data_IF_959815317783
#
_entry.id   IF_959815317783
#
_cell.length_a   1.000
_cell.length_b   1.000
_cell.length_c   1.000
_cell.angle_alpha   90.00
_cell.angle_beta   90.00
_cell.angle_gamma   90.00
#
_symmetry.space_group_name_H-M   'P 1'
#
loop_
_entity.id
_entity.type
_entity.pdbx_description
1 polymer ?
#
# COMPACT_ATOMS: atom_id res chain seq x y z
N UNK A 1 0.04 -16.01 -70.05
CA UNK A 1 -0.68 -14.50 -70.02
C UNK A 1 -1.54 -15.44 -68.52
N UNK A 2 -0.82 -15.17 -67.52
CA UNK A 2 -1.17 -15.47 -66.29
C UNK A 2 -1.87 -14.88 -65.64
N UNK A 3 -3.60 -14.77 -65.52
CA UNK A 3 -4.53 -13.95 -64.85
C UNK A 3 -4.44 -13.92 -63.47
N UNK A 4 -3.28 -13.12 -62.57
CA UNK A 4 -3.65 -12.72 -61.39
C UNK A 4 -4.57 -12.12 -60.80
N UNK A 5 -5.46 -13.33 -59.98
CA UNK A 5 -6.89 -13.12 -59.54
C UNK A 5 -6.68 -12.68 -58.17
N UNK A 6 -6.94 -11.41 -57.72
CA UNK A 6 -6.85 -11.15 -56.32
C UNK A 6 -7.61 -11.91 -55.38
N UNK A 7 -7.34 -12.45 -54.57
CA UNK A 7 -7.69 -13.34 -53.22
C UNK A 7 -9.06 -12.85 -52.46
N UNK A 8 -9.31 -12.03 -52.38
CA UNK A 8 -9.96 -10.72 -51.80
C UNK A 8 -11.01 -10.19 -52.89
N UNK A 9 -11.82 -10.63 -53.27
CA UNK A 9 -13.41 -10.52 -53.94
C UNK A 9 -14.48 -9.64 -52.85
N UNK A 10 -14.48 -8.67 -52.20
CA UNK A 10 -15.75 -8.68 -51.09
C UNK A 10 -17.15 -8.46 -51.96
N UNK A 11 -17.35 -9.60 -51.30
CA UNK A 11 -19.26 -9.48 -51.71
C UNK A 11 -19.70 -9.71 -50.29
N UNK A 12 -20.90 -8.92 -50.43
CA UNK A 12 -21.68 -8.31 -49.80
C UNK A 12 -22.35 -9.43 -49.19
N UNK A 13 -22.11 -10.51 -48.26
CA UNK A 13 -22.81 -11.37 -47.74
C UNK A 13 -23.85 -10.93 -46.62
N UNK A 14 -25.10 -11.23 -47.08
CA UNK A 14 -26.35 -10.50 -46.07
C UNK A 14 -26.32 -11.34 -44.79
N UNK A 15 -26.36 -11.27 -44.11
CA UNK A 15 -26.89 -11.54 -42.09
C UNK A 15 -27.10 -12.99 -42.19
N UNK A 16 -26.32 -13.53 -41.78
CA UNK A 16 -26.63 -15.10 -41.31
C UNK A 16 -25.80 -14.94 -40.15
N UNK A 17 -26.09 -14.98 -38.91
CA UNK A 17 -25.84 -14.83 -37.20
C UNK A 17 -24.77 -16.17 -37.06
N UNK A 18 -23.92 -16.45 -38.24
CA UNK A 18 -22.64 -17.10 -37.14
C UNK A 18 -21.68 -16.71 -36.51
N UNK A 19 -22.20 -16.46 -34.89
CA UNK A 19 -21.36 -16.13 -33.75
C UNK A 19 -20.61 -17.60 -33.87
N UNK A 20 -19.50 -17.50 -34.70
CA UNK A 20 -18.27 -18.46 -34.15
C UNK A 20 -18.40 -18.96 -32.38
N UNK A 21 -19.13 -19.64 -32.25
CA UNK A 21 -18.60 -20.03 -30.56
C UNK A 21 -17.18 -19.71 -29.82
N UNK A 22 -16.30 -19.81 -30.85
CA UNK A 22 -15.23 -19.58 -30.52
C UNK A 22 -14.03 -18.62 -30.20
N UNK A 23 -14.76 -17.38 -31.01
CA UNK A 23 -14.15 -15.88 -30.69
C UNK A 23 -14.55 -15.22 -29.93
N UNK A 24 -15.38 -15.42 -28.36
CA UNK A 24 -15.61 -14.94 -27.40
C UNK A 24 -14.10 -14.41 -26.85
N UNK A 25 -13.78 -13.60 -26.51
CA UNK A 25 -12.09 -13.40 -25.91
C UNK A 25 -12.42 -14.35 -24.24
N UNK A 26 -11.72 -15.02 -24.09
CA UNK A 26 -11.81 -15.96 -23.15
C UNK A 26 -11.50 -15.31 -21.74
N UNK A 27 -11.26 -14.12 -21.63
CA UNK A 27 -11.05 -12.85 -20.94
C UNK A 27 -12.69 -12.42 -20.43
N UNK A 28 -13.35 -12.40 -19.60
CA UNK A 28 -14.38 -12.20 -18.60
C UNK A 28 -13.63 -10.84 -18.21
N UNK A 29 -15.17 -9.56 -18.92
CA UNK A 29 -14.91 -8.56 -18.05
C UNK A 29 -14.47 -8.10 -17.11
N UNK A 30 -13.52 -7.03 -16.89
CA UNK A 30 -12.80 -6.56 -15.77
C UNK A 30 -13.70 -5.54 -15.28
N UNK A 31 -13.70 -5.73 -13.79
CA UNK A 31 -14.73 -4.71 -12.81
C UNK A 31 -13.92 -3.66 -12.92
N UNK A 32 -14.73 -2.56 -13.79
CA UNK A 32 -14.03 -1.07 -13.44
C UNK A 32 -14.19 -0.63 -12.20
N UNK A 33 -13.01 -0.29 -11.51
CA UNK A 33 -13.64 0.72 -9.91
C UNK A 33 -12.77 1.62 -9.89
N UNK A 34 -12.89 2.90 -9.03
CA UNK A 34 -12.25 4.12 -9.28
C UNK A 34 -10.79 3.92 -8.98
N UNK A 35 -10.26 3.06 -8.66
CA UNK A 35 -8.74 2.57 -8.26
C UNK A 35 -7.79 1.08 -9.46
N UNK A 36 -8.70 1.40 -10.75
CA UNK A 36 -8.43 0.82 -11.57
C UNK A 36 -9.15 -0.72 -11.81
N UNK A 37 -9.23 -1.33 -12.92
CA UNK A 37 -9.44 -2.38 -12.98
C UNK A 37 -9.38 -3.54 -11.88
N UNK A 38 -10.54 -4.40 -11.21
CA UNK A 38 -10.74 -5.31 -10.50
C UNK A 38 -10.63 -7.25 -11.20
N UNK A 39 -9.47 -8.14 -10.75
CA UNK A 39 -10.04 -9.22 -11.53
C UNK A 39 -12.00 -9.34 -10.59
N UNK A 40 -12.92 -10.27 -11.35
CA UNK A 40 -13.96 -10.83 -10.55
C UNK A 40 -13.38 -12.06 -9.98
N UNK A 41 -13.97 -12.04 -8.55
CA UNK A 41 -13.59 -13.60 -8.28
C UNK A 41 -13.68 -14.73 -8.72
N UNK A 42 -14.97 -14.70 -9.01
CA UNK A 42 -14.60 -16.27 -10.17
C UNK A 42 -13.29 -16.75 -10.61
N UNK A 43 -12.67 -15.80 -11.48
CA UNK A 43 -11.62 -15.73 -12.24
C UNK A 43 -10.40 -17.01 -11.16
N UNK A 44 -10.70 -16.04 -9.71
CA UNK A 44 -9.08 -16.77 -8.66
C UNK A 44 -9.26 -17.72 -8.86
N UNK A 45 -8.25 -18.76 -8.90
CA UNK A 45 -8.23 -19.77 -8.74
C UNK A 45 -8.26 -20.27 -6.76
N UNK A 46 -8.80 -22.26 -6.94
CA UNK A 46 -9.09 -21.93 -5.58
C UNK A 46 -7.97 -22.09 -4.40
N UNK A 47 -6.77 -22.19 -4.68
CA UNK A 47 -6.08 -21.88 -3.64
C UNK A 47 -5.35 -20.28 -3.39
N UNK A 48 -5.78 -19.02 -4.73
CA UNK A 48 -5.62 -18.31 -4.14
C UNK A 48 -6.99 -17.64 -2.93
N UNK A 49 -8.09 -17.98 -3.66
CA UNK A 49 -9.24 -17.42 -2.98
C UNK A 49 -9.14 -18.10 -1.28
N UNK A 50 -8.34 -19.18 -1.30
CA UNK A 50 -8.24 -19.81 0.38
C UNK A 50 -7.04 -19.15 1.27
N UNK A 51 -5.93 -19.00 0.07
CA UNK A 51 -4.61 -18.07 0.60
C UNK A 51 -5.68 -16.34 1.20
N UNK A 52 -6.00 -16.13 0.64
CA UNK A 52 -6.94 -14.69 0.56
C UNK A 52 -7.83 -14.59 1.86
N UNK A 53 -8.55 -15.62 1.90
CA UNK A 53 -9.39 -15.67 2.89
C UNK A 53 -8.51 -16.13 4.48
N UNK A 54 -7.93 -16.57 4.35
CA UNK A 54 -6.79 -17.24 5.24
C UNK A 54 -5.96 -15.93 5.50
N UNK A 55 -5.24 -15.19 5.00
CA UNK A 55 -4.66 -13.84 5.32
C UNK A 55 -5.36 -12.65 5.92
N UNK A 56 -6.80 -12.50 5.35
CA UNK A 56 -7.71 -11.31 5.98
C UNK A 56 -8.29 -12.19 7.37
N UNK A 57 -8.54 -13.61 7.73
CA UNK A 57 -8.63 -13.62 8.86
C UNK A 57 -8.12 -13.61 10.06
N UNK A 58 -6.29 -13.91 9.12
CA UNK A 58 -5.12 -13.93 10.44
C UNK A 58 -5.41 -12.54 10.67
N UNK A 59 -4.89 -11.55 9.48
CA UNK A 59 -4.93 -10.02 9.94
C UNK A 59 -6.18 -9.53 10.59
N UNK A 60 -7.53 -9.93 10.36
CA UNK A 60 -8.61 -9.56 11.27
C UNK A 60 -8.51 -9.95 13.18
N UNK A 61 -8.01 -10.99 13.22
CA UNK A 61 -7.54 -11.86 14.49
C UNK A 61 -6.22 -11.19 15.47
N UNK A 62 -5.28 -10.02 14.43
CA UNK A 62 -4.52 -9.70 15.12
C UNK A 62 -4.75 -8.43 15.27
N UNK A 63 -6.04 -7.62 14.48
CA UNK A 63 -6.59 -6.60 14.41
C UNK A 63 -7.28 -6.39 15.90
N UNK A 64 -7.79 -7.90 16.19
CA UNK A 64 -9.07 -7.72 17.90
C UNK A 64 -7.97 -8.15 18.32
N UNK A 65 -6.83 -8.40 18.90
CA UNK A 65 -5.72 -8.86 19.59
C UNK A 65 -5.16 -7.32 19.84
N UNK A 66 -4.67 -6.54 18.99
CA UNK A 66 -4.27 -5.37 19.25
C UNK A 66 -5.68 -4.40 19.83
N UNK A 67 -6.48 -4.14 19.28
CA UNK A 67 -7.55 -3.78 20.09
C UNK A 67 -8.09 -3.81 21.34
N UNK A 68 -8.06 -5.18 21.71
CA UNK A 68 -8.01 -5.85 22.78
C UNK A 68 -6.99 -5.30 24.04
N UNK A 69 -5.87 -4.72 23.71
CA UNK A 69 -4.77 -4.69 23.86
C UNK A 69 -4.88 -2.90 24.44
N UNK A 70 -4.81 -2.64 23.31
CA UNK A 70 -4.90 -1.37 23.40
C UNK A 70 -6.20 -0.55 24.05
N UNK A 71 -7.65 -1.42 24.19
CA UNK A 71 -8.47 -0.79 25.50
C UNK A 71 -8.00 -1.01 27.05
N UNK A 72 -7.02 -2.56 27.17
CA UNK A 72 -6.81 -2.76 28.13
C UNK A 72 -5.79 -1.76 28.79
N UNK A 73 -4.97 -1.31 27.99
CA UNK A 73 -3.79 0.18 28.33
C UNK A 73 -4.64 1.37 28.53
N UNK A 74 -5.70 1.63 27.72
CA UNK A 74 -6.52 2.74 28.15
C UNK A 74 -7.32 2.89 29.87
N UNK A 75 -7.33 2.01 29.82
CA UNK A 75 -8.08 1.25 31.31
C UNK A 75 -7.26 1.33 32.06
N UNK A 76 -5.92 1.17 32.28
CA UNK A 76 -4.76 1.15 33.13
C UNK A 76 -4.75 2.45 33.89
N UNK A 77 -4.57 2.77 35.12
CA UNK A 77 -4.64 3.97 35.46
C UNK A 77 -3.00 4.44 35.73
N UNK A 78 -1.93 3.52 35.50
CA UNK A 78 -0.42 3.40 35.10
C UNK A 78 -0.20 2.65 34.29
N UNK A 79 -0.02 3.50 32.77
CA UNK A 79 0.36 2.43 31.42
C UNK A 79 1.81 3.71 31.10
N UNK A 80 2.61 1.97 30.98
CA UNK A 80 3.41 2.70 30.03
C UNK A 80 3.45 2.98 28.61
N UNK A 81 3.28 4.47 28.40
CA UNK A 81 3.08 5.41 27.46
C UNK A 81 3.69 4.72 26.18
N UNK A 82 4.89 4.25 25.94
CA UNK A 82 5.35 3.70 24.99
C UNK A 82 4.99 2.32 24.48
N UNK A 83 4.22 1.34 25.30
CA UNK A 83 3.21 0.52 24.68
C UNK A 83 1.60 1.07 24.05
N UNK A 84 1.47 1.83 24.65
CA UNK A 84 0.38 2.06 23.88
C UNK A 84 0.56 3.11 22.58
N UNK A 85 1.83 3.46 22.18
CA UNK A 85 2.26 3.87 21.35
C UNK A 85 2.75 2.67 19.97
N UNK A 86 3.31 1.77 20.35
CA UNK A 86 3.64 0.57 19.57
C UNK A 86 2.38 -0.14 19.04
N UNK A 87 1.62 -0.46 20.13
CA UNK A 87 -0.49 -0.50 19.96
C UNK A 87 -0.96 0.19 18.40
N UNK A 88 -0.96 1.84 18.75
CA UNK A 88 -1.01 2.25 17.43
C UNK A 88 -0.65 2.45 16.09
N UNK A 89 0.33 2.12 16.23
CA UNK A 89 1.51 1.87 15.30
C UNK A 89 1.05 0.83 14.35
N UNK A 90 0.94 -0.48 15.30
CA UNK A 90 0.80 -1.84 14.64
C UNK A 90 -0.83 -1.34 14.66
N UNK A 91 -1.59 -0.92 14.87
CA UNK A 91 -3.47 -0.76 14.29
C UNK A 91 -3.10 -0.20 12.95
N UNK A 92 -2.50 0.58 12.36
CA UNK A 92 -2.43 1.26 11.27
C UNK A 92 -1.43 0.17 10.45
N UNK A 93 -0.35 -0.19 11.05
CA UNK A 93 0.51 -1.15 9.71
C UNK A 93 -0.76 -2.09 9.31
N UNK A 94 -1.55 -2.97 10.28
CA UNK A 94 -2.26 -4.25 10.51
C UNK A 94 -3.97 -3.81 8.88
N UNK A 95 -4.00 -2.30 9.34
CA UNK A 95 -5.25 -1.64 8.41
C UNK A 95 -4.76 -1.84 6.75
N UNK A 96 -3.43 -1.19 7.00
CA UNK A 96 -2.66 -1.24 5.48
C UNK A 96 -2.42 -2.34 5.04
N UNK A 97 -1.79 -3.52 5.82
CA UNK A 97 -1.85 -4.57 5.40
C UNK A 97 -2.98 -5.89 4.63
N UNK A 98 -4.25 -5.22 5.43
CA UNK A 98 -5.37 -5.79 4.70
C UNK A 98 -5.68 -4.84 3.15
N UNK A 99 -5.39 -3.44 3.39
CA UNK A 99 -5.28 -3.06 2.10
C UNK A 99 -4.67 -3.86 0.68
N UNK A 100 -3.16 -3.62 1.50
CA UNK A 100 -2.31 -4.32 0.44
C UNK A 100 -2.14 -5.61 -0.09
N UNK A 101 -2.85 -6.67 0.52
CA UNK A 101 -3.26 -8.04 0.19
C UNK A 101 -4.53 -7.63 -0.73
N UNK A 102 -4.59 -7.28 0.13
CA UNK A 102 -6.82 -7.11 -1.41
C UNK A 102 -6.33 -7.00 -2.32
N UNK A 103 -5.48 -5.58 -2.44
CA UNK A 103 -5.58 -4.84 -3.94
C UNK A 103 -4.39 -5.47 -4.69
N UNK A 104 -3.62 -6.16 -3.82
CA UNK A 104 -2.18 -7.35 -4.57
C UNK A 104 -2.85 -8.41 -5.49
N UNK A 105 -3.97 -8.87 -4.39
CA UNK A 105 -4.57 -10.33 -4.85
C UNK A 105 -5.68 -9.89 -6.44
N UNK A 106 -6.41 -9.00 -5.86
CA UNK A 106 -7.55 -8.60 -6.93
C UNK A 106 -7.36 -7.44 -8.22
N UNK A 107 -5.84 -7.36 -8.42
CA UNK A 107 -5.41 -6.53 -9.10
C UNK A 107 -4.22 -7.01 -9.66
N UNK A 108 -3.57 -8.19 -9.15
CA UNK A 108 -3.14 -9.20 -9.81
C UNK A 108 -1.44 -8.08 -9.25
N UNK A 109 -1.29 -6.91 -9.02
CA UNK A 109 -0.24 -5.74 -8.62
C UNK A 109 1.05 -6.18 -7.56
N UNK A 110 2.00 -7.06 -7.97
CA UNK A 110 2.93 -7.10 -7.71
C UNK A 110 3.33 -5.97 -6.99
N UNK A 111 3.58 -4.81 -6.75
CA UNK A 111 4.26 -3.81 -6.13
C UNK A 111 3.72 -3.52 -4.54
N UNK A 112 2.12 -3.80 -4.70
CA UNK A 112 1.43 -4.10 -3.28
C UNK A 112 1.83 -5.47 -2.67
N UNK A 113 1.96 -6.48 -3.09
CA UNK A 113 2.86 -7.62 -2.65
C UNK A 113 3.78 -7.31 -1.67
N UNK A 114 4.78 -6.42 -2.12
CA UNK A 114 6.17 -5.86 -2.35
C UNK A 114 5.95 -5.40 -0.53
N UNK A 115 5.19 -4.00 -0.66
CA UNK A 115 5.21 -3.20 0.30
C UNK A 115 4.00 -4.53 1.66
N UNK A 116 3.18 -5.30 1.13
CA UNK A 116 3.28 -6.18 2.29
C UNK A 116 3.53 -6.85 3.11
N UNK A 117 4.79 -7.68 2.21
CA UNK A 117 5.93 -8.31 2.70
C UNK A 117 6.81 -7.70 3.30
N UNK A 118 7.01 -6.11 3.30
CA UNK A 118 7.97 -5.12 3.71
C UNK A 118 7.34 -4.70 5.14
N UNK A 119 5.81 -4.37 4.96
CA UNK A 119 4.97 -3.84 6.63
C UNK A 119 5.10 -5.07 7.01
N UNK A 120 5.04 -6.42 6.61
CA UNK A 120 5.26 -7.33 7.75
C UNK A 120 6.06 -7.94 8.54
N UNK A 121 7.13 -8.03 7.47
CA UNK A 121 8.66 -7.58 8.16
C UNK A 121 9.42 -6.65 9.38
N UNK A 122 8.61 -5.70 8.66
CA UNK A 122 8.48 -4.30 9.96
C UNK A 122 8.24 -4.71 11.19
N UNK A 123 6.50 -5.23 11.07
CA UNK A 123 6.03 -5.64 12.17
C UNK A 123 6.39 -7.15 12.81
N UNK A 124 7.00 -7.97 12.39
CA UNK A 124 7.65 -8.86 13.13
C UNK A 124 8.92 -8.34 13.70
N UNK A 125 9.97 -7.37 13.31
CA UNK A 125 10.76 -6.60 13.63
C UNK A 125 10.21 -5.97 14.85
N UNK A 126 10.04 -5.50 15.12
CA UNK A 126 9.05 -4.27 15.72
C UNK A 126 8.44 -4.98 16.91
N UNK A 127 8.03 -6.54 16.39
CA UNK A 127 7.77 -7.03 17.44
C UNK A 127 8.70 -7.66 18.31
N UNK A 128 9.45 -8.76 17.95
CA UNK A 128 10.98 -9.23 18.45
C UNK A 128 11.28 -8.17 19.38
N UNK A 129 12.07 -6.70 18.75
CA UNK A 129 12.43 -5.31 19.83
C UNK A 129 11.29 -5.28 20.91
N UNK A 130 10.16 -5.30 20.65
CA UNK A 130 9.23 -4.83 21.90
C UNK A 130 9.44 -5.95 22.77
N UNK A 131 9.73 -7.26 22.36
CA UNK A 131 9.43 -8.39 23.66
C UNK A 131 10.84 -8.49 24.05
N UNK A 132 11.92 -8.09 23.14
CA UNK A 132 13.16 -8.27 23.55
C UNK A 132 13.83 -7.17 24.89
N UNK A 133 13.16 -5.83 24.99
CA UNK A 133 13.37 -5.07 25.54
C UNK A 133 12.68 -5.09 26.92
N UNK A 134 11.60 -5.62 27.02
CA UNK A 134 10.70 -5.59 28.03
C UNK A 134 11.44 -6.48 29.21
N UNK A 135 10.97 -6.30 30.39
CA UNK A 135 11.23 -7.66 31.37
C UNK A 135 10.31 -9.03 31.48
N UNK A 136 11.21 -9.75 32.00
CA UNK A 136 10.75 -10.83 32.09
C UNK A 136 9.62 -11.02 32.52
N UNK A 137 9.45 -10.43 33.46
CA UNK A 137 8.07 -10.10 34.21
C UNK A 137 6.33 -10.04 33.55
N UNK A 138 6.76 -8.94 32.70
CA UNK A 138 6.00 -8.43 31.82
C UNK A 138 5.58 -9.18 30.54
N UNK A 139 6.97 -10.36 30.22
CA UNK A 139 6.86 -10.93 28.99
C UNK A 139 5.35 -11.72 28.89
N UNK A 140 4.42 -11.97 30.08
CA UNK A 140 3.50 -13.00 30.18
C UNK A 140 2.00 -12.62 29.98
N UNK A 141 1.46 -13.88 29.60
CA UNK A 141 -0.04 -13.14 28.88
C UNK A 141 -0.05 -12.86 27.64
N UNK A 142 -1.37 -11.79 27.94
CA UNK A 142 -1.53 -11.56 26.06
C UNK A 142 -0.69 -10.92 25.04
N UNK A 143 0.55 -10.42 25.78
CA UNK A 143 1.71 -9.43 25.58
C UNK A 143 2.58 -10.90 24.44
N UNK A 144 3.03 -12.05 24.77
CA UNK A 144 3.09 -12.88 24.30
C UNK A 144 2.48 -13.80 23.56
N UNK A 145 1.09 -14.23 23.55
CA UNK A 145 0.21 -14.57 22.66
C UNK A 145 0.30 -13.72 21.24
N UNK A 146 0.41 -12.23 21.52
CA UNK A 146 0.61 -11.99 20.25
C UNK A 146 1.66 -11.48 19.79
N UNK A 147 2.71 -11.63 20.36
CA UNK A 147 4.07 -11.74 20.03
C UNK A 147 4.33 -13.25 18.95
N UNK A 148 3.92 -14.15 19.52
CA UNK A 148 3.68 -15.57 18.86
C UNK A 148 2.71 -15.48 17.65
N UNK A 149 1.57 -14.98 18.11
CA UNK A 149 0.99 -14.83 16.86
C UNK A 149 1.37 -14.17 15.72
N UNK A 150 1.54 -12.77 15.78
CA UNK A 150 2.71 -11.76 14.64
C UNK A 150 3.92 -12.82 14.15
N UNK A 151 4.69 -13.64 15.05
CA UNK A 151 5.69 -14.22 14.14
C UNK A 151 4.84 -15.91 13.30
N UNK A 152 4.08 -16.43 13.62
CA UNK A 152 3.46 -17.17 12.96
C UNK A 152 2.48 -17.07 11.92
N UNK A 153 1.90 -15.52 11.89
CA UNK A 153 1.49 -15.26 10.65
C UNK A 153 2.64 -14.48 9.94
N UNK A 154 3.65 -14.08 10.33
CA UNK A 154 4.57 -13.76 9.18
C UNK A 154 5.70 -14.88 8.88
N UNK A 155 6.24 -15.66 9.11
CA UNK A 155 6.64 -16.91 9.16
C UNK A 155 5.63 -17.96 7.86
N UNK A 156 4.03 -17.68 7.74
CA UNK A 156 3.37 -18.56 6.90
C UNK A 156 3.27 -17.04 5.59
N UNK A 157 3.00 -16.10 6.25
CA UNK A 157 2.60 -15.51 5.18
C UNK A 157 3.47 -14.68 3.91
N UNK A 158 4.72 -14.07 4.60
CA UNK A 158 5.54 -13.75 3.80
C UNK A 158 6.60 -15.05 2.78
N UNK A 159 6.23 -16.09 2.89
CA UNK A 159 6.33 -17.16 2.15
C UNK A 159 5.58 -17.24 1.07
N UNK A 160 4.47 -17.41 1.21
CA UNK A 160 3.25 -17.20 0.29
C UNK A 160 3.31 -16.28 -0.55
N UNK A 161 3.63 -14.60 -0.03
CA UNK A 161 3.37 -13.63 -0.49
C UNK A 161 4.63 -13.82 -1.70
N UNK A 162 5.81 -14.17 -1.68
CA UNK A 162 6.45 -14.68 -2.46
C UNK A 162 6.20 -15.15 -3.41
N UNK A 163 5.92 -16.10 -3.22
CA UNK A 163 5.12 -17.66 -4.37
C UNK A 163 4.01 -17.12 -5.04
N UNK A 164 3.27 -15.77 -4.26
CA UNK A 164 2.27 -15.33 -5.29
C UNK A 164 2.79 -14.54 -5.70
N UNK A 165 3.70 -13.78 -5.71
CA UNK A 165 4.88 -12.39 -6.41
C UNK A 165 5.56 -13.33 -7.90
N UNK A 166 5.74 -14.07 -7.54
CA UNK A 166 6.53 -15.23 -8.61
C UNK A 166 5.51 -15.65 -9.43
N UNK A 167 4.34 -15.31 -9.90
CA UNK A 167 3.09 -16.03 -10.83
C UNK A 167 3.26 -15.14 -11.76
N UNK A 168 2.86 -15.17 -12.98
CA UNK A 168 2.70 -14.43 -14.09
C UNK A 168 1.90 -12.97 -13.95
N UNK A 169 1.87 -11.96 -14.24
CA UNK A 169 0.97 -10.89 -14.25
C UNK A 169 0.49 -10.88 -15.49
N UNK A 170 -0.46 -11.26 -15.70
CA UNK A 170 -1.74 -10.91 -16.86
C UNK A 170 -2.43 -10.05 -17.03
N UNK A 171 -2.63 -9.04 -15.94
CA UNK A 171 -3.61 -7.84 -15.87
C UNK A 171 -2.63 -6.77 -16.86
N UNK A 172 -1.64 -6.60 -16.27
CA UNK A 172 -1.04 -5.87 -17.33
C UNK A 172 -1.05 -5.72 -18.97
N UNK A 173 -0.81 -7.32 -19.14
CA UNK A 173 -1.34 -7.55 -20.54
C UNK A 173 -2.89 -7.41 -21.07
N UNK A 174 -3.69 -7.60 -19.99
CA UNK A 174 -5.17 -7.62 -19.91
C UNK A 174 -5.60 -5.87 -20.50
N UNK A 175 -4.87 -5.31 -19.90
CA UNK A 175 -5.02 -3.46 -20.39
C UNK A 175 -4.43 -2.86 -21.02
N UNK A 176 -2.84 -3.33 -21.06
CA UNK A 176 -1.99 -2.71 -22.11
C UNK A 176 -2.06 -3.29 -23.70
N UNK A 177 -2.78 -4.86 -23.88
CA UNK A 177 -2.43 -5.83 -24.76
C UNK A 177 -0.81 -5.72 -25.05
N UNK A 178 -0.69 -5.76 -26.15
CA UNK A 178 0.67 -6.19 -26.87
C UNK A 178 2.07 -5.35 -26.92
N UNK A 179 1.02 -3.52 -26.49
CA UNK A 179 1.92 -2.68 -26.21
C UNK A 179 2.53 -2.66 -25.04
N UNK A 180 4.07 -2.60 -25.25
CA UNK A 180 5.07 -2.73 -24.24
C UNK A 180 5.06 -1.18 -23.36
N UNK A 181 4.58 -0.29 -24.31
CA UNK A 181 4.60 1.02 -23.50
C UNK A 181 3.51 1.79 -22.63
N UNK A 182 2.70 0.62 -23.15
CA UNK A 182 1.05 0.93 -22.32
C UNK A 182 1.41 0.02 -21.18
N UNK A 183 1.97 -0.97 -20.95
CA UNK A 183 2.40 -2.00 -20.00
C UNK A 183 3.39 -1.35 -19.20
N UNK A 184 4.48 -0.83 -19.40
CA UNK A 184 5.26 0.21 -18.84
C UNK A 184 4.35 1.20 -18.27
N UNK A 185 3.69 1.79 -18.67
CA UNK A 185 3.18 2.65 -18.11
C UNK A 185 2.03 2.53 -16.98
N UNK A 186 1.74 1.50 -17.56
CA UNK A 186 0.70 0.95 -16.70
C UNK A 186 1.15 0.20 -15.04
N UNK A 187 2.80 -0.10 -15.46
CA UNK A 187 3.27 -0.73 -14.23
C UNK A 187 4.08 0.74 -13.50
N UNK A 188 4.31 1.74 -14.00
CA UNK A 188 4.51 3.21 -13.21
C UNK A 188 2.98 3.57 -12.24
N UNK A 189 2.43 3.53 -13.10
CA UNK A 189 1.02 4.22 -12.93
C UNK A 189 0.89 3.19 -11.42
N UNK A 190 1.06 2.02 -11.20
CA UNK A 190 0.92 0.97 -9.90
C UNK A 190 1.89 1.44 -9.11
N UNK A 191 3.51 2.04 -9.38
CA UNK A 191 4.18 1.83 -8.62
C UNK A 191 3.87 3.23 -7.39
N UNK A 192 3.33 4.33 -8.85
CA UNK A 192 3.08 5.44 -7.88
C UNK A 192 2.02 5.81 -6.93
N UNK A 193 0.85 4.36 -7.20
CA UNK A 193 -0.15 4.46 -6.62
C UNK A 193 0.30 3.87 -5.23
N UNK A 194 1.01 2.89 -5.62
CA UNK A 194 1.46 2.00 -4.19
C UNK A 194 2.35 2.56 -3.12
N UNK A 195 3.11 3.88 -3.98
CA UNK A 195 3.96 4.55 -3.08
C UNK A 195 3.57 5.65 -2.66
N UNK A 196 2.46 6.33 -3.08
CA UNK A 196 1.45 7.09 -2.13
C UNK A 196 1.17 6.75 -0.64
N UNK A 197 0.03 5.27 -1.19
CA UNK A 197 -0.21 4.44 0.28
C UNK A 197 0.86 4.39 1.18
N UNK A 198 1.62 4.09 0.43
CA UNK A 198 2.87 3.57 1.69
C UNK A 198 3.84 4.62 2.45
N UNK A 199 3.54 6.01 1.55
CA UNK A 199 3.73 7.04 2.29
C UNK A 199 2.71 7.69 3.33
N UNK A 200 1.46 7.87 2.54
CA UNK A 200 0.84 7.82 4.06
C UNK A 200 0.74 6.91 5.41
N UNK A 201 0.89 5.51 5.17
CA UNK A 201 0.96 4.92 5.89
C UNK A 201 2.58 4.96 6.95
N UNK A 202 3.69 5.92 6.98
CA UNK A 202 4.70 6.01 7.09
C UNK A 202 4.59 7.30 7.86
N UNK A 203 3.40 8.73 7.28
CA UNK A 203 3.49 9.33 7.74
C UNK A 203 2.59 9.63 9.09
N UNK A 204 1.40 8.77 9.02
CA UNK A 204 0.52 8.25 9.92
C UNK A 204 1.07 7.70 11.30
N UNK A 205 2.06 6.67 10.80
CA UNK A 205 3.22 6.45 11.42
C UNK A 205 3.60 6.80 12.74
N UNK A 206 4.98 8.34 12.03
CA UNK A 206 5.43 9.18 12.08
C UNK A 206 4.72 10.18 13.06
N UNK A 207 3.48 10.14 12.51
CA UNK A 207 2.61 11.75 13.33
C UNK A 207 2.26 10.93 14.84
N UNK A 208 2.22 9.41 14.87
CA UNK A 208 1.56 8.20 16.09
C UNK A 208 2.71 8.65 16.61
N UNK A 209 4.55 8.59 16.61
CA UNK A 209 5.74 8.36 17.13
C UNK A 209 6.01 10.06 17.86
N UNK A 210 5.53 11.27 17.20
CA UNK A 210 5.89 12.32 17.54
C UNK A 210 5.18 12.64 18.62
N UNK A 211 3.61 12.25 18.97
CA UNK A 211 2.67 12.31 19.73
C UNK A 211 3.11 11.70 21.25
N UNK A 212 3.98 10.55 20.78
CA UNK A 212 4.82 10.13 22.39
C UNK A 212 6.10 10.55 22.78
N UNK A 213 6.60 11.45 22.28
CA UNK A 213 7.80 11.92 21.85
C UNK A 213 7.67 13.12 23.30
N UNK A 214 6.69 13.45 23.19
CA UNK A 214 6.20 14.63 24.09
C UNK A 214 5.91 14.26 25.90
N UNK A 215 6.41 14.81 27.09
CA UNK A 215 6.08 13.99 27.96
C UNK A 215 5.18 14.46 28.90
N UNK A 216 3.48 15.68 28.19
CA UNK A 216 2.37 15.76 29.03
C UNK A 216 1.48 15.97 27.41
N UNK A 217 0.63 14.80 27.42
CA UNK A 217 -0.26 15.24 26.40
C UNK A 217 -0.94 16.72 26.35
N UNK A 218 -0.30 17.95 25.55
CA UNK A 218 -0.70 19.15 25.34
C UNK A 218 -1.71 19.14 24.76
N UNK A 219 -2.80 19.97 24.53
CA UNK A 219 -3.74 20.96 23.88
C UNK A 219 -3.26 20.52 22.24
N UNK A 220 -2.37 21.72 22.34
CA UNK A 220 -1.01 21.97 21.37
C UNK A 220 -0.53 20.96 20.35
N UNK A 221 -0.22 19.86 21.18
CA UNK A 221 0.32 18.73 20.21
C UNK A 221 -1.05 17.99 19.87
N UNK A 222 -2.14 17.92 20.35
CA UNK A 222 -2.86 17.04 20.02
C UNK A 222 -3.81 17.66 18.61
N UNK A 223 -3.65 19.12 18.49
CA UNK A 223 -3.95 19.62 17.18
C UNK A 223 -3.06 19.43 16.43
N UNK A 224 -1.82 19.71 16.47
CA UNK A 224 -0.29 19.54 15.70
C UNK A 224 -0.74 18.04 15.23
N UNK A 225 -0.97 17.08 15.85
CA UNK A 225 -0.92 15.75 15.29
C UNK A 225 -2.25 16.18 14.81
N UNK A 226 -3.50 15.70 14.52
CA UNK A 226 -4.79 16.26 14.01
C UNK A 226 -4.45 16.63 12.46
N UNK A 227 -3.80 18.24 12.64
CA UNK A 227 -3.34 18.76 11.58
C UNK A 227 -2.61 18.12 10.86
N UNK A 228 -1.50 17.30 10.98
CA UNK A 228 -0.68 16.46 10.73
C UNK A 228 -1.29 15.25 9.63
N UNK A 229 -2.00 14.74 10.47
CA UNK A 229 -3.16 13.42 9.91
C UNK A 229 -4.23 14.05 8.66
N UNK A 230 -4.70 14.90 9.01
CA UNK A 230 -5.52 15.62 7.83
C UNK A 230 -4.51 15.51 6.79
N UNK A 231 -3.96 16.28 6.66
CA UNK A 231 -2.82 16.81 5.99
C UNK A 231 -2.28 15.70 5.11
N UNK A 232 -1.71 14.74 5.90
CA UNK A 232 -1.23 13.33 5.25
C UNK A 232 -2.49 12.78 4.22
N UNK A 233 -3.02 12.65 4.48
CA UNK A 233 -4.96 12.12 4.09
C UNK A 233 -5.28 13.16 2.72
N UNK A 234 -4.87 14.04 3.21
CA UNK A 234 -5.26 15.11 2.02
C UNK A 234 -4.28 14.52 0.73
N UNK A 235 -3.17 15.17 1.02
CA UNK A 235 -1.93 14.98 0.09
C UNK A 235 -1.79 13.48 -0.78
N UNK A 236 -2.10 12.40 0.23
CA UNK A 236 -2.58 11.40 -0.47
C UNK A 236 -3.39 10.81 -1.34
N UNK A 237 -4.38 11.54 -1.10
CA UNK A 237 -6.06 12.07 -1.96
C UNK A 237 -5.23 12.25 -3.37
N UNK A 238 -4.64 13.64 -3.01
CA UNK A 238 -4.40 14.73 -4.17
C UNK A 238 -3.43 13.82 -5.05
N UNK A 239 -2.40 12.96 -4.83
CA UNK A 239 -1.16 12.17 -5.40
C UNK A 239 -1.75 10.91 -6.02
N UNK A 240 -3.16 10.48 -5.27
CA UNK A 240 -4.18 9.12 -5.70
C UNK A 240 -5.04 9.68 -7.10
N UNK A 241 -5.48 10.14 -7.02
CA UNK A 241 -5.80 11.61 -7.92
C UNK A 241 -4.95 11.83 -9.21
N UNK A 242 -4.38 12.85 -9.10
CA UNK A 242 -3.25 13.14 -9.99
C UNK A 242 -2.60 11.93 -11.07
N UNK A 243 -2.29 11.24 -10.36
CA UNK A 243 -2.25 9.94 -11.13
C UNK A 243 -2.84 8.79 -11.92
N UNK A 244 -4.08 8.67 -11.02
CA UNK A 244 -5.64 8.21 -11.76
C UNK A 244 -6.38 8.94 -12.87
N UNK A 245 -6.38 10.44 -13.06
CA UNK A 245 -6.60 11.59 -13.85
C UNK A 245 -5.93 11.82 -15.24
N UNK A 246 -4.14 11.26 -14.73
CA UNK A 246 -3.07 12.11 -15.88
C UNK A 246 -2.92 13.26 -15.57
N UNK A 247 -3.53 14.45 -14.57
CA UNK A 247 -3.86 15.35 -14.54
C UNK A 247 -2.23 16.19 -13.69
N UNK A 248 -1.47 16.43 -14.99
CA UNK A 248 -0.27 17.50 -14.53
C UNK A 248 -0.18 18.68 -13.84
N UNK A 249 -1.83 19.37 -13.83
CA UNK A 249 -1.54 20.10 -12.84
C UNK A 249 -1.62 19.73 -11.14
N UNK A 250 -2.71 18.61 -11.09
CA UNK A 250 -2.82 18.02 -9.81
C UNK A 250 -1.24 17.16 -9.39
N UNK A 251 -0.70 16.79 -10.07
CA UNK A 251 1.42 16.20 -10.20
C UNK A 251 1.83 17.91 -9.41
N UNK A 252 1.55 18.62 -10.06
CA UNK A 252 2.76 20.12 -9.04
C UNK A 252 1.51 20.44 -7.66
N UNK A 253 0.21 20.29 -7.96
CA UNK A 253 0.34 20.69 -6.48
C UNK A 253 0.79 19.56 -5.51
N UNK A 254 0.27 18.50 -5.41
CA UNK A 254 1.06 17.27 -4.79
C UNK A 254 2.71 17.52 -4.57
N UNK A 255 3.48 17.78 -5.44
CA UNK A 255 4.91 17.95 -5.27
C UNK A 255 5.06 19.05 -4.29
N UNK A 256 4.45 20.27 -4.71
CA UNK A 256 4.25 21.08 -4.05
C UNK A 256 3.59 20.72 -2.06
N UNK A 257 2.86 20.44 -2.23
CA UNK A 257 2.40 19.72 -0.87
C UNK A 257 2.80 18.57 -0.19
N UNK A 258 4.18 18.27 -1.13
CA UNK A 258 5.65 17.68 -0.41
C UNK A 258 6.62 18.03 0.02
N UNK A 259 6.56 19.51 0.10
CA UNK A 259 7.38 20.43 0.35
C UNK A 259 7.52 20.65 2.15
N UNK A 260 6.61 20.90 2.52
CA UNK A 260 6.53 21.07 3.83
C UNK A 260 6.60 19.95 4.78
N UNK A 261 6.32 18.50 4.26
CA UNK A 261 6.92 17.40 5.15
C UNK A 261 8.08 17.52 4.63
N UNK A 262 9.06 17.45 3.77
CA UNK A 262 10.16 17.25 3.77
C UNK A 262 11.35 18.45 4.78
N UNK A 263 10.75 19.77 4.58
CA UNK A 263 10.95 20.46 5.91
C UNK A 263 10.85 20.14 7.45
N UNK A 264 9.97 19.64 7.40
CA UNK A 264 9.08 18.78 8.56
C UNK A 264 10.47 18.16 9.19
N UNK A 265 10.40 16.80 8.05
CA UNK A 265 11.47 16.02 8.33
C UNK A 265 12.78 16.56 8.93
N UNK A 266 13.44 17.79 8.11
CA UNK A 266 14.98 17.89 8.10
C UNK A 266 14.45 18.49 9.28
N UNK A 267 13.14 18.94 9.92
CA UNK A 267 13.22 20.19 10.93
C UNK A 267 13.98 18.65 12.44
N UNK A 268 12.58 17.64 12.26
CA UNK A 268 12.33 16.43 13.49
C UNK A 268 14.21 16.05 13.12
N UNK A 269 15.04 15.49 12.26
CA UNK A 269 16.13 14.84 12.49
C UNK A 269 17.12 16.14 12.91
N UNK A 270 17.25 16.94 12.89
CA UNK A 270 17.83 18.17 13.63
C UNK A 270 17.66 18.42 14.89
N UNK A 271 16.34 18.31 15.17
CA UNK A 271 16.15 17.90 17.00
C UNK A 271 16.20 16.86 17.91
N UNK A 272 16.14 15.98 16.59
CA UNK A 272 16.73 14.57 17.18
C UNK A 272 18.33 14.44 17.76
N UNK A 273 19.30 14.88 16.67
CA UNK A 273 20.57 15.16 16.93
C UNK A 273 20.94 16.25 17.42
N UNK A 274 20.09 17.13 18.20
CA UNK A 274 20.67 17.71 19.53
C UNK A 274 20.12 17.25 20.61
N UNK A 275 19.39 16.83 20.76
CA UNK A 275 18.45 16.15 22.21
C UNK A 275 18.65 14.75 22.45
N UNK A 276 19.95 13.91 21.02
CA UNK A 276 19.96 12.75 21.82
C UNK A 276 20.36 12.14 23.10
N UNK A 277 19.91 11.37 23.55
CA UNK A 277 19.71 10.11 24.59
C UNK A 277 19.30 11.73 26.16
N UNK A 278 19.08 12.66 25.81
CA UNK A 278 18.93 13.56 27.36
C UNK A 278 17.75 12.89 27.74
N UNK A 279 16.67 12.01 27.51
CA UNK A 279 15.15 11.62 28.23
C UNK A 279 15.34 9.89 28.15
N UNK A 280 16.67 9.52 27.87
CA UNK A 280 16.99 8.07 27.73
C UNK A 280 15.85 7.52 27.34
N UNK A 281 15.43 7.88 26.08
CA UNK A 281 14.54 7.44 25.17
C UNK A 281 15.18 6.91 23.50
N UNK A 282 16.35 6.04 24.44
CA UNK A 282 17.08 5.94 22.51
C UNK A 282 15.98 5.44 21.39
N UNK A 283 15.40 4.07 22.37
CA UNK A 283 14.54 2.93 21.08
C UNK A 283 13.55 4.23 20.24
N UNK A 284 13.04 5.00 20.73
CA UNK A 284 12.40 6.12 20.22
C UNK A 284 12.78 6.96 19.57
N UNK A 285 13.64 7.62 19.87
CA UNK A 285 14.78 7.88 18.87
C UNK A 285 14.88 7.61 17.67
N UNK A 286 16.03 6.29 17.89
CA UNK A 286 16.06 5.23 16.69
C UNK A 286 15.24 4.81 15.82
N UNK A 287 14.30 4.77 16.53
CA UNK A 287 12.30 4.49 15.90
C UNK A 287 12.18 5.83 14.61
N UNK A 288 12.18 6.91 15.42
CA UNK A 288 12.04 7.69 14.69
C UNK A 288 12.89 8.39 13.38
N UNK A 289 13.99 8.15 13.81
CA UNK A 289 15.28 8.59 12.86
C UNK A 289 15.16 7.03 11.65
N UNK A 290 14.84 5.46 12.02
CA UNK A 290 14.32 4.91 11.03
C UNK A 290 12.91 5.11 10.06
N UNK A 291 12.14 5.62 11.09
CA UNK A 291 10.99 5.95 10.14
C UNK A 291 10.90 7.05 8.96
N UNK A 292 12.13 8.00 9.99
CA UNK A 292 12.10 9.54 8.64
C UNK A 292 12.88 8.75 7.45
N UNK A 293 14.19 8.16 7.49
CA UNK A 293 14.81 7.42 6.50
C UNK A 293 14.02 6.54 5.75
N UNK A 294 12.96 5.75 6.33
CA UNK A 294 12.00 5.01 5.30
C UNK A 294 11.48 6.17 4.81
N UNK A 295 10.48 7.08 4.93
CA UNK A 295 9.75 7.94 4.40
C UNK A 295 10.86 8.77 3.94
N UNK A 296 11.88 8.80 3.54
CA UNK A 296 12.84 9.91 2.45
C UNK A 296 13.03 8.96 1.16
N UNK A 297 13.11 7.33 1.45
CA UNK A 297 13.62 6.74 0.18
C UNK A 297 11.95 6.59 -0.14
N UNK A 298 10.96 6.73 0.69
CA UNK A 298 9.53 6.37 -0.26
C UNK A 298 9.52 7.72 -1.45
N UNK A 299 9.71 8.61 -0.52
CA UNK A 299 9.43 10.22 -1.51
C UNK A 299 10.36 9.98 -2.34
N UNK A 300 11.52 9.40 -2.59
CA UNK A 300 12.23 9.33 -3.67
C UNK A 300 12.06 8.70 -4.94
N UNK A 301 11.53 7.29 -4.47
CA UNK A 301 11.13 6.37 -5.41
C UNK A 301 9.89 6.86 -5.94
N UNK A 302 8.99 7.45 -5.44
CA UNK A 302 7.66 8.28 -5.77
C UNK A 302 7.96 9.01 -6.45
N UNK A 303 9.00 10.61 -6.24
CA UNK A 303 9.06 11.17 -7.21
C UNK A 303 9.91 10.75 -8.49
N UNK A 304 10.59 9.84 -8.84
CA UNK A 304 11.60 9.27 -10.19
C UNK A 304 10.37 8.54 -10.87
N UNK A 305 9.84 7.69 -10.09
CA UNK A 305 8.68 7.42 -11.24
C UNK A 305 7.17 8.02 -11.16
N UNK A 306 7.12 9.25 -10.51
CA UNK A 306 5.57 10.30 -10.80
C UNK A 306 6.48 10.60 -11.95
N UNK A 307 8.11 11.36 -12.25
CA UNK A 307 8.61 11.75 -13.04
C UNK A 307 8.37 10.88 -14.36
N UNK A 308 9.08 9.68 -14.40
CA UNK A 308 8.47 8.89 -15.74
C UNK A 308 7.32 8.78 -15.85
N UNK A 309 6.03 8.74 -15.03
CA UNK A 309 4.97 9.05 -15.38
C UNK A 309 4.29 9.58 -16.58
N UNK A 310 4.42 11.10 -15.35
CA UNK A 310 4.26 12.37 -16.20
C UNK A 310 4.76 12.40 -17.59
N UNK A 311 5.85 12.13 -18.32
CA UNK A 311 6.10 11.73 -19.22
C UNK A 311 5.37 11.36 -20.27
N UNK A 312 5.02 10.15 -19.69
CA UNK A 312 3.85 9.17 -20.51
C UNK A 312 2.52 9.33 -20.66
N UNK A 313 2.14 10.65 -19.83
CA UNK A 313 0.68 11.06 -19.87
C UNK A 313 0.25 11.41 -21.43
N UNK A 314 -1.21 10.77 -21.54
CA UNK A 314 -1.88 11.00 -22.67
C UNK A 314 -1.74 9.92 -24.14
N UNK A 315 -0.67 8.68 -23.47
CA UNK A 315 -0.84 7.05 -24.28
C UNK A 315 -1.91 6.67 -24.85
N UNK A 316 -3.30 6.67 -23.61
CA UNK A 316 -4.56 6.43 -24.02
C UNK A 316 -4.67 5.21 -23.18
N UNK A 317 -3.82 5.28 -21.83
CA UNK A 317 -3.64 3.86 -20.67
C UNK A 317 -5.48 4.53 -19.79
N UNK A 318 -5.44 5.21 -19.74
CA UNK A 318 -7.07 5.91 -18.92
C UNK A 318 -8.41 5.33 -20.01
N UNK A 319 -7.83 6.00 -21.12
CA UNK A 319 -9.44 5.42 -21.72
C UNK A 319 -9.82 3.84 -22.05
N UNK A 320 -8.56 3.12 -21.78
CA UNK A 320 -8.25 1.84 -21.60
C UNK A 320 -8.46 0.96 -20.85
N UNK A 321 -8.57 1.90 -19.26
CA UNK A 321 -9.08 1.39 -18.16
C UNK A 321 -10.60 1.85 -17.46
N UNK A 322 -10.60 2.79 -18.55
CA UNK A 322 -12.09 2.67 -17.75
C UNK A 322 -12.56 3.09 -19.42
N UNK A 323 -12.71 3.01 -20.24
CA UNK A 323 -13.34 2.55 -21.23
C UNK A 323 -14.77 1.60 -21.02
N UNK A 324 -14.72 1.20 -20.39
CA UNK A 324 -15.51 -0.85 -20.27
C UNK A 324 -17.58 0.60 -20.00
N UNK A 325 -17.49 1.53 -19.77
CA UNK A 325 -18.57 2.15 -19.63
C UNK A 325 -19.44 2.70 -21.09
N UNK A 326 -19.18 1.90 -22.20
CA UNK A 326 -19.63 2.77 -23.08
C UNK A 326 -19.97 1.35 -24.59
N UNK A 327 -20.30 0.25 -24.13
CA UNK A 327 -20.97 -1.05 -24.91
C UNK A 327 -22.26 -1.96 -24.13
#
# INVERSE_FOLDING_TARGET
MDEIRPLLTSQPREDSSLRSPNLRPRHQELIPTPCGPIKPWSELSCLVKLYFCFTIASLLALLALTLTNIYKQSMATYSYEDNFTVSLIQLVGILFCIYYITRGILQENRQELIVFVLCLLVVMMRSVVNFMVLPVQDRKGLLLVRFVFIMCVGAVHVPCAILLFNRPNMMAFRVGGALESIQEQYFLLNLCFSMVTFDLQAQLCLCILIMTSGTTMSFENSIILGFGVVWACLTAAVGSIAVLKEAKLLVWLFVLQNLPEVAYFMYLMYRISVNWGMDKTYILEAAAVTGAVISVLIKGVLFCALFRLVRSFGQGLRERMFSSDKQ
#
